data_IF_093120501613
#
_entry.id   IF_093120501613
#
_cell.length_a   1.000
_cell.length_b   1.000
_cell.length_c   1.000
_cell.angle_alpha   90.00
_cell.angle_beta   90.00
_cell.angle_gamma   90.00
#
_symmetry.space_group_name_H-M   'P 1'
#
loop_
_entity.id
_entity.type
_entity.pdbx_description
1 polymer ?
#
# COMPACT_ATOMS: atom_id res chain seq x y z
N UNK A 1 34.37 -25.38 -9.86
CA UNK A 1 34.13 -26.60 -8.41
C UNK A 1 33.09 -26.51 -8.75
N UNK A 2 32.09 -27.46 -8.44
CA UNK A 2 30.63 -27.68 -8.12
C UNK A 2 30.30 -27.29 -6.57
N UNK A 3 29.30 -26.71 -6.41
CA UNK A 3 28.71 -26.77 -4.84
C UNK A 3 28.00 -27.66 -4.70
N UNK A 4 28.26 -27.99 -3.70
CA UNK A 4 27.52 -29.80 -3.25
C UNK A 4 26.33 -29.12 -2.50
N UNK A 5 25.07 -29.67 -2.95
CA UNK A 5 24.12 -30.07 -2.22
C UNK A 5 23.84 -30.97 -1.28
N UNK A 6 23.30 -30.41 -0.10
CA UNK A 6 22.84 -31.00 1.40
C UNK A 6 21.64 -31.55 1.18
N UNK A 7 21.37 -32.10 0.88
CA UNK A 7 20.03 -33.21 1.73
C UNK A 7 20.15 -34.03 2.95
N UNK A 8 19.32 -33.58 3.97
CA UNK A 8 19.34 -34.55 4.68
C UNK A 8 18.16 -35.50 4.38
N UNK A 9 18.31 -36.65 4.98
CA UNK A 9 17.05 -37.65 4.95
C UNK A 9 16.59 -37.37 6.11
N UNK A 10 14.76 -37.39 5.81
CA UNK A 10 13.89 -37.60 6.54
C UNK A 10 13.18 -38.42 7.10
N UNK A 11 13.28 -39.24 8.31
CA UNK A 11 13.01 -40.89 8.33
C UNK A 11 11.52 -40.57 8.53
N UNK A 12 10.34 -41.07 7.62
CA UNK A 12 9.08 -41.37 7.81
C UNK A 12 8.58 -42.36 8.95
N UNK A 13 8.66 -42.22 10.12
CA UNK A 13 7.65 -43.27 11.34
C UNK A 13 6.40 -43.13 11.19
N UNK A 14 6.02 -44.07 10.50
CA UNK A 14 4.45 -44.21 10.86
C UNK A 14 3.99 -44.84 12.33
N UNK A 15 2.90 -43.60 12.66
CA UNK A 15 2.26 -44.12 13.96
C UNK A 15 1.23 -44.57 13.28
N UNK A 16 0.18 -45.62 13.27
CA UNK A 16 -0.99 -45.87 12.91
C UNK A 16 -1.85 -44.83 14.14
N UNK A 17 -2.54 -43.70 14.21
CA UNK A 17 -3.59 -42.98 14.90
C UNK A 17 -5.24 -43.86 14.39
N UNK A 18 -5.71 -44.77 15.43
CA UNK A 18 -7.00 -45.41 14.87
C UNK A 18 -8.36 -44.05 14.33
N UNK A 19 -8.67 -44.23 13.63
CA UNK A 19 -9.92 -43.93 12.94
C UNK A 19 -10.75 -43.35 14.11
N UNK A 20 -11.10 -42.26 14.81
CA UNK A 20 -12.55 -42.20 15.67
C UNK A 20 -13.47 -41.81 14.95
N UNK A 21 -14.14 -41.68 15.10
CA UNK A 21 -15.73 -41.04 13.84
C UNK A 21 -15.63 -39.72 14.67
N UNK A 22 -15.40 -38.45 14.23
CA UNK A 22 -15.32 -37.22 14.37
C UNK A 22 -16.91 -37.59 13.86
N UNK A 23 -18.02 -36.65 14.71
CA UNK A 23 -19.54 -36.35 14.80
C UNK A 23 -19.22 -35.00 14.20
N UNK A 24 -19.43 -34.66 12.44
CA UNK A 24 -19.35 -33.39 12.02
C UNK A 24 -20.86 -32.82 12.85
N UNK A 25 -19.91 -31.85 13.88
CA UNK A 25 -20.56 -31.43 14.18
C UNK A 25 -20.61 -29.92 12.98
N UNK A 26 -21.75 -29.42 12.78
CA UNK A 26 -22.02 -28.14 11.63
C UNK A 26 -21.57 -26.93 12.78
N UNK A 27 -20.26 -26.98 12.66
CA UNK A 27 -20.10 -25.27 13.42
C UNK A 27 -19.79 -24.77 12.50
N UNK A 28 -21.56 -23.70 12.12
CA UNK A 28 -21.48 -22.45 11.66
C UNK A 28 -20.12 -21.72 11.23
N UNK A 29 -19.79 -21.14 10.14
CA UNK A 29 -18.42 -20.65 9.63
C UNK A 29 -19.47 -19.00 9.69
N UNK A 30 -19.82 -18.56 11.33
CA UNK A 30 -20.18 -17.44 11.37
C UNK A 30 -18.78 -17.08 11.85
N UNK A 31 -17.81 -16.04 11.50
CA UNK A 31 -17.10 -15.48 11.48
C UNK A 31 -16.41 -14.69 10.56
N UNK A 32 -16.86 -15.11 8.89
CA UNK A 32 -15.68 -14.64 8.42
C UNK A 32 -15.97 -13.03 8.08
N UNK A 33 -14.70 -12.41 8.28
CA UNK A 33 -14.25 -10.53 8.25
C UNK A 33 -15.21 -10.26 6.78
N UNK A 34 -16.05 -9.40 7.17
CA UNK A 34 -16.49 -9.39 5.68
C UNK A 34 -17.12 -8.03 5.45
N UNK A 35 -16.55 -6.69 6.65
CA UNK A 35 -16.73 -5.32 6.59
C UNK A 35 -15.45 -4.54 6.79
N UNK A 36 -15.26 -3.64 5.61
CA UNK A 36 -14.14 -3.34 5.52
C UNK A 36 -13.62 -1.60 5.16
N UNK A 37 -13.33 -1.15 6.20
CA UNK A 37 -13.16 0.32 5.95
C UNK A 37 -11.69 0.28 4.89
N UNK A 38 -11.83 1.50 3.85
CA UNK A 38 -10.49 1.95 3.45
C UNK A 38 -10.23 2.98 3.65
N UNK A 39 -9.03 3.40 4.24
CA UNK A 39 -8.84 5.15 4.46
C UNK A 39 -6.96 5.12 3.77
N UNK A 40 -7.09 5.52 2.63
CA UNK A 40 -5.93 5.71 2.31
C UNK A 40 -6.22 6.77 0.90
N UNK A 41 -5.05 7.13 -0.04
CA UNK A 41 -4.87 8.04 -0.80
C UNK A 41 -5.67 7.26 -2.80
N UNK A 42 -5.02 8.04 -3.47
CA UNK A 42 -5.31 7.21 -5.04
C UNK A 42 -5.31 6.34 -5.03
N UNK A 43 -4.08 5.75 -4.68
CA UNK A 43 -3.80 4.11 -4.90
C UNK A 43 -4.81 3.51 -4.50
N UNK A 44 -5.50 3.57 -3.41
CA UNK A 44 -6.68 2.75 -2.80
C UNK A 44 -7.92 3.24 -3.17
N UNK A 45 -8.34 4.73 -3.57
CA UNK A 45 -9.11 5.43 -4.26
C UNK A 45 -9.33 3.98 -5.94
N UNK A 46 -8.00 3.72 -6.06
CA UNK A 46 -8.41 3.28 -7.94
C UNK A 46 -8.62 4.41 -8.59
N UNK A 47 -7.52 4.99 -8.36
CA UNK A 47 -6.88 6.07 -9.33
C UNK A 47 -6.15 5.91 -10.60
N UNK A 48 -6.62 5.80 -11.93
CA UNK A 48 -5.84 5.65 -13.02
C UNK A 48 -5.86 6.63 -13.72
N UNK A 49 -4.60 7.15 -14.47
CA UNK A 49 -3.89 7.99 -15.43
C UNK A 49 -4.67 7.32 -17.34
N UNK A 50 -5.74 7.63 -17.34
CA UNK A 50 -6.29 7.78 -18.89
C UNK A 50 -5.88 8.64 -20.26
N UNK A 51 -4.39 8.88 -20.69
CA UNK A 51 -4.15 9.76 -21.51
C UNK A 51 -3.72 10.84 -20.54
N UNK A 52 -4.34 12.03 -20.72
CA UNK A 52 -3.73 13.07 -19.53
C UNK A 52 -4.83 13.51 -18.31
N UNK A 53 -6.23 12.30 -18.20
CA UNK A 53 -6.83 12.42 -17.14
C UNK A 53 -7.04 11.28 -16.43
N UNK A 54 -7.08 11.85 -15.44
CA UNK A 54 -7.21 10.80 -14.01
C UNK A 54 -8.77 10.45 -13.59
N UNK A 55 -9.39 9.42 -13.78
CA UNK A 55 -10.69 9.03 -13.59
C UNK A 55 -10.44 7.48 -12.34
N UNK A 56 -11.06 7.37 -12.01
CA UNK A 56 -11.69 6.25 -11.02
C UNK A 56 -11.80 4.92 -11.51
N UNK A 57 -11.09 3.87 -11.79
CA UNK A 57 -11.01 2.29 -12.64
C UNK A 57 -12.24 1.60 -11.60
N UNK A 58 -12.65 0.84 -12.10
CA UNK A 58 -14.02 -0.20 -11.87
C UNK A 58 -13.08 -1.37 -12.03
N UNK A 59 -11.76 -1.64 -12.31
CA UNK A 59 -10.79 -2.20 -12.07
C UNK A 59 -10.48 -2.20 -10.54
N UNK A 60 -10.32 -0.88 -10.19
CA UNK A 60 -9.34 -0.75 -9.03
C UNK A 60 -9.16 -1.74 -7.93
N UNK A 61 -8.09 -2.26 -7.58
CA UNK A 61 -8.19 -3.68 -6.71
C UNK A 61 -9.06 -3.55 -5.34
N UNK A 62 -9.11 -2.68 -5.02
CA UNK A 62 -10.60 -2.35 -3.50
C UNK A 62 -11.92 -3.23 -4.16
N UNK A 63 -12.13 -2.75 -5.56
CA UNK A 63 -13.63 -3.39 -6.37
C UNK A 63 -13.19 -4.92 -6.38
N UNK A 64 -11.97 -5.26 -6.85
CA UNK A 64 -11.76 -6.56 -7.68
C UNK A 64 -11.41 -7.45 -6.04
N UNK A 65 -10.99 -7.18 -4.81
CA UNK A 65 -11.64 -7.73 -4.03
C UNK A 65 -12.69 -8.21 -3.14
N UNK A 66 -13.58 -6.75 -3.30
CA UNK A 66 -14.71 -6.83 -2.66
C UNK A 66 -15.61 -8.12 -3.44
N UNK A 67 -15.76 -8.10 -4.94
CA UNK A 67 -15.86 -9.06 -5.88
C UNK A 67 -15.46 -10.69 -5.72
N UNK A 68 -14.53 -10.79 -5.72
CA UNK A 68 -13.63 -12.00 -5.55
C UNK A 68 -13.88 -12.30 -4.31
N UNK A 69 -14.49 -11.71 -3.17
CA UNK A 69 -14.40 -12.22 -1.81
C UNK A 69 -15.47 -12.27 -0.84
N UNK A 70 -16.88 -11.51 -1.91
CA UNK A 70 -17.49 -11.10 -1.06
C UNK A 70 -17.44 -9.76 0.19
N UNK A 71 -17.23 -8.91 0.04
CA UNK A 71 -16.76 -8.38 0.65
C UNK A 71 -17.73 -7.02 1.20
N UNK A 72 -18.18 -6.32 2.04
CA UNK A 72 -18.44 -4.74 2.52
C UNK A 72 -17.69 -3.80 2.06
N UNK A 73 -17.16 -3.35 1.53
CA UNK A 73 -15.99 -2.33 1.44
C UNK A 73 -16.47 -0.88 1.48
N UNK A 74 -16.16 -0.20 2.21
CA UNK A 74 -16.31 1.51 2.91
C UNK A 74 -15.33 2.02 1.87
N UNK A 75 -14.66 2.09 0.50
CA UNK A 75 -13.68 3.48 0.78
C UNK A 75 -13.83 5.30 0.72
N UNK A 76 -13.08 5.36 2.03
CA UNK A 76 -13.16 6.44 1.85
C UNK A 76 -11.83 7.15 1.19
N UNK A 77 -10.73 6.47 0.67
CA UNK A 77 -9.73 7.16 0.14
C UNK A 77 -10.15 8.68 -0.35
N UNK A 78 -8.88 9.24 -0.92
CA UNK A 78 -9.01 10.16 -1.49
C UNK A 78 -7.93 11.07 -2.35
N UNK A 79 -8.05 11.10 -3.26
CA UNK A 79 -6.61 11.41 -4.37
C UNK A 79 -5.38 12.76 -3.58
N UNK A 80 -4.15 12.56 -3.89
CA UNK A 80 -3.69 13.26 -3.09
C UNK A 80 -3.72 13.22 -1.79
N UNK A 81 -4.04 12.27 -1.05
CA UNK A 81 -4.51 12.16 0.31
C UNK A 81 -3.00 12.30 1.18
N UNK A 82 -2.27 13.07 2.13
CA UNK A 82 -1.35 12.66 3.22
C UNK A 82 -2.31 12.34 4.15
N UNK A 83 -1.27 11.56 5.23
CA UNK A 83 -1.34 10.96 6.28
C UNK A 83 -2.04 12.08 7.35
N UNK A 84 -1.99 12.68 7.32
CA UNK A 84 -2.51 14.20 8.34
C UNK A 84 -3.72 14.56 7.44
N UNK A 85 -4.38 14.46 6.56
CA UNK A 85 -5.84 14.48 5.92
C UNK A 85 -6.33 13.13 6.46
N UNK A 86 -5.54 12.16 6.13
CA UNK A 86 -6.27 10.48 6.64
C UNK A 86 -6.44 10.73 7.91
N UNK A 87 -6.28 10.90 8.83
CA UNK A 87 -5.93 10.81 10.40
C UNK A 87 -7.41 12.12 10.44
N UNK A 88 -7.66 12.92 9.96
CA UNK A 88 -8.93 14.27 9.53
C UNK A 88 -9.93 13.08 9.15
N UNK A 89 -10.17 12.27 8.03
CA UNK A 89 -11.09 11.46 7.44
C UNK A 89 -11.21 10.19 8.69
N UNK A 90 -10.52 9.73 9.21
CA UNK A 90 -10.68 8.70 9.71
C UNK A 90 -11.85 9.29 11.67
N UNK A 91 -11.57 10.56 12.15
CA UNK A 91 -11.69 11.00 12.78
C UNK A 91 -14.02 11.25 12.49
N UNK A 92 -13.96 11.68 10.94
CA UNK A 92 -15.07 12.07 10.47
C UNK A 92 -15.68 10.92 10.45
N UNK A 93 -15.02 9.32 9.88
CA UNK A 93 -15.57 8.56 9.69
C UNK A 93 -15.36 7.37 10.88
N UNK A 94 -15.33 7.86 11.77
CA UNK A 94 -15.39 6.65 13.21
C UNK A 94 -16.83 5.63 13.31
N UNK A 95 -17.64 6.23 13.15
CA UNK A 95 -18.57 5.41 13.20
C UNK A 95 -18.68 4.05 11.80
N UNK A 96 -18.49 4.55 10.72
CA UNK A 96 -18.07 2.90 10.02
C UNK A 96 -16.71 2.66 10.51
N UNK A 97 -15.40 3.13 10.86
CA UNK A 97 -14.23 2.50 11.38
C UNK A 97 -15.20 1.68 12.40
N UNK A 98 -15.86 2.29 13.47
CA UNK A 98 -16.31 0.88 14.45
C UNK A 98 -17.00 -0.60 13.98
N UNK A 99 -17.50 0.32 13.10
CA UNK A 99 -19.04 -0.92 12.36
C UNK A 99 -17.66 -2.22 11.52
N UNK A 100 -16.93 -1.48 11.27
CA UNK A 100 -15.92 -2.15 10.49
C UNK A 100 -14.71 -3.52 11.10
N UNK A 101 -14.98 -4.43 10.93
CA UNK A 101 -14.09 -5.64 11.20
C UNK A 101 -12.76 -5.61 10.81
N UNK A 102 -12.14 -4.78 9.89
CA UNK A 102 -11.40 -4.37 9.77
C UNK A 102 -10.93 -3.15 8.97
N UNK A 103 -9.91 -1.87 9.32
CA UNK A 103 -9.66 -0.77 8.79
C UNK A 103 -8.58 -1.23 7.96
N UNK A 104 -8.43 -1.29 6.95
CA UNK A 104 -7.23 -0.71 5.61
C UNK A 104 -6.37 0.87 5.25
N UNK A 105 -5.42 0.57 5.96
CA UNK A 105 -4.31 1.87 6.31
C UNK A 105 -3.80 1.82 4.99
N UNK A 106 -3.26 2.69 4.49
CA UNK A 106 -2.13 3.21 2.84
C UNK A 106 -2.04 4.51 2.79
N UNK A 107 -1.33 5.22 3.34
CA UNK A 107 -0.71 6.37 3.25
C UNK A 107 1.22 6.15 3.10
N UNK A 108 1.48 7.57 2.28
CA UNK A 108 2.65 7.38 2.54
C UNK A 108 3.61 8.13 0.81
N UNK A 109 2.94 7.41 -0.49
CA UNK A 109 3.16 8.10 -1.38
C UNK A 109 2.82 9.33 -1.54
N UNK A 110 2.11 10.40 -0.98
CA UNK A 110 1.78 11.92 -0.96
C UNK A 110 2.84 12.48 0.12
N UNK A 111 2.88 12.19 0.98
CA UNK A 111 3.47 12.43 1.87
C UNK A 111 5.29 12.46 1.86
N UNK A 112 5.61 11.72 0.78
CA UNK A 112 7.15 11.53 0.58
C UNK A 112 7.58 12.42 -0.43
N UNK A 113 6.03 13.44 -1.37
CA UNK A 113 6.38 14.05 -2.56
C UNK A 113 6.70 15.55 -1.80
N UNK A 114 7.06 16.12 -2.44
CA UNK A 114 7.45 17.56 -2.54
C UNK A 114 6.73 18.91 -3.34
N UNK A 115 7.01 19.82 -2.54
CA UNK A 115 6.62 21.11 -3.66
C UNK A 115 7.35 21.25 -4.31
N UNK A 116 7.27 20.99 -5.49
CA UNK A 116 8.07 21.04 -7.10
C UNK A 116 8.21 22.21 -7.87
N UNK A 117 7.42 23.47 -7.21
CA UNK A 117 7.51 24.39 -8.07
C UNK A 117 8.18 25.29 -6.91
N UNK A 118 8.28 25.20 -5.68
CA UNK A 118 9.37 26.10 -4.61
C UNK A 118 10.45 25.64 -4.96
N UNK A 119 10.64 24.22 -5.07
CA UNK A 119 12.02 23.47 -5.70
C UNK A 119 12.57 24.33 -6.77
N UNK A 120 11.39 24.25 -7.94
CA UNK A 120 11.81 24.92 -9.17
C UNK A 120 12.78 26.73 -8.56
N UNK A 121 11.65 27.30 -7.89
CA UNK A 121 12.03 28.94 -7.66
C UNK A 121 13.52 28.85 -6.53
N UNK A 122 13.24 28.55 -5.71
CA UNK A 122 14.35 28.02 -4.50
C UNK A 122 15.75 27.12 -4.41
N UNK A 123 15.88 26.76 -5.34
CA UNK A 123 16.79 25.49 -5.65
C UNK A 123 17.85 25.21 -4.82
N UNK A 124 18.47 26.36 -4.24
CA UNK A 124 19.36 25.97 -2.94
C UNK A 124 19.41 26.39 -1.59
N UNK A 125 17.84 26.26 -1.53
CA UNK A 125 17.40 25.78 0.04
C UNK A 125 16.99 24.50 0.04
N UNK A 126 16.38 24.37 1.28
CA UNK A 126 16.08 23.18 1.75
C UNK A 126 14.64 22.62 1.65
N UNK A 127 14.43 21.73 0.86
CA UNK A 127 12.79 21.23 1.20
C UNK A 127 12.97 20.17 1.75
N UNK A 128 11.54 20.67 2.35
CA UNK A 128 10.85 19.16 2.98
C UNK A 128 9.66 18.55 2.54
N UNK A 129 9.41 17.34 2.45
CA UNK A 129 8.64 16.68 2.11
C UNK A 129 7.30 17.06 2.58
N UNK A 130 5.88 17.16 1.98
CA UNK A 130 4.34 17.31 2.41
C UNK A 130 4.43 17.09 3.94
N UNK A 131 4.76 15.89 4.00
CA UNK A 131 4.64 14.98 5.60
C UNK A 131 6.19 15.22 6.01
N UNK A 132 6.97 15.54 6.83
CA UNK A 132 8.26 15.11 7.49
C UNK A 132 7.59 13.62 8.14
N UNK A 133 9.04 12.41 7.85
CA UNK A 133 9.17 11.20 8.56
C UNK A 133 8.62 11.37 10.06
N UNK A 134 9.31 11.84 10.89
CA UNK A 134 8.59 11.87 11.83
C UNK A 134 7.52 12.35 12.44
N UNK A 135 6.93 13.09 11.71
CA UNK A 135 5.43 13.36 11.87
C UNK A 135 4.81 12.96 11.28
N UNK A 136 5.11 11.67 9.96
CA UNK A 136 4.34 10.82 9.53
C UNK A 136 4.43 9.69 10.39
N UNK A 137 5.11 8.93 11.15
CA UNK A 137 5.75 8.11 11.81
C UNK A 137 4.54 8.28 12.97
N UNK A 138 4.59 9.59 13.86
CA UNK A 138 3.75 9.71 15.01
C UNK A 138 2.58 9.86 14.40
N UNK A 139 1.94 10.71 13.26
CA UNK A 139 -0.05 10.38 12.87
C UNK A 139 -0.21 9.02 12.59
N UNK A 140 0.89 8.35 12.00
CA UNK A 140 0.05 7.07 11.22
C UNK A 140 0.32 5.98 12.76
N UNK A 141 1.24 5.93 13.76
CA UNK A 141 1.10 5.41 14.72
C UNK A 141 -0.30 5.43 15.68
N UNK A 142 -0.55 7.21 15.80
CA UNK A 142 -2.03 7.58 16.73
C UNK A 142 -2.91 7.12 15.61
N UNK A 143 -3.33 7.11 13.95
CA UNK A 143 -4.60 6.17 13.46
C UNK A 143 -4.23 4.96 13.98
N UNK A 144 -3.33 4.46 14.13
CA UNK A 144 -3.40 2.74 14.49
C UNK A 144 -4.06 2.56 15.66
N UNK A 145 -3.38 3.59 16.88
CA UNK A 145 -4.16 3.28 18.29
C UNK A 145 -5.56 3.76 18.08
N UNK A 146 -5.99 5.14 17.37
CA UNK A 146 -7.19 5.11 17.01
C UNK A 146 -8.25 4.26 16.47
N UNK A 147 -7.63 3.42 15.20
CA UNK A 147 -8.58 2.56 14.77
C UNK A 147 -8.96 1.26 15.74
N UNK A 148 -8.14 0.64 16.46
CA UNK A 148 -7.96 -0.21 17.65
C UNK A 148 -9.08 0.42 19.17
N UNK A 149 -8.85 1.08 19.28
CA UNK A 149 -10.01 2.00 20.30
C UNK A 149 -11.29 2.12 19.56
N UNK A 150 -11.63 2.18 18.22
CA UNK A 150 -12.83 2.28 17.92
C UNK A 150 -13.41 0.36 17.59
N UNK A 151 -12.40 -0.45 17.65
CA UNK A 151 -12.87 -1.90 17.87
C UNK A 151 -12.54 -2.62 16.72
N UNK A 152 -11.66 -1.47 15.58
CA UNK A 152 -11.56 -2.15 14.43
C UNK A 152 -9.96 -2.37 14.86
N UNK A 153 -9.85 -3.64 13.49
CA UNK A 153 -8.35 -4.23 13.49
C UNK A 153 -7.93 -3.31 12.36
N UNK A 154 -6.27 -2.35 12.50
CA UNK A 154 -5.83 -1.84 11.89
C UNK A 154 -5.45 -3.38 10.99
N UNK A 155 -5.01 -2.66 9.37
CA UNK A 155 -4.25 -3.72 8.61
C UNK A 155 -3.44 -2.50 7.62
N UNK A 156 -1.98 -2.46 7.66
CA UNK A 156 -1.25 -1.47 7.00
C UNK A 156 -1.18 -2.18 5.52
N UNK A 157 -1.26 -1.31 4.21
CA UNK A 157 -0.84 -1.55 2.61
C UNK A 157 0.43 -1.11 2.63
N UNK A 158 1.74 -1.71 2.56
CA UNK A 158 2.45 -0.82 2.12
C UNK A 158 2.82 -0.40 0.63
N UNK A 159 3.48 0.38 -0.13
CA UNK A 159 3.39 1.61 -1.32
C UNK A 159 3.72 0.73 -2.32
N UNK A 160 2.94 0.72 -3.45
CA UNK A 160 3.43 0.10 -4.43
C UNK A 160 5.16 0.97 -5.28
N UNK A 161 5.63 0.15 -6.20
CA UNK A 161 7.00 0.98 -6.79
C UNK A 161 6.01 2.08 -7.68
N UNK A 162 7.45 3.09 -7.61
CA UNK A 162 6.79 4.26 -8.56
C UNK A 162 8.40 3.97 -9.58
N UNK A 163 8.18 4.77 -10.64
CA UNK A 163 9.07 5.15 -11.56
C UNK A 163 9.22 6.76 -11.93
N UNK A 164 10.40 6.77 -11.19
CA UNK A 164 11.01 8.24 -10.53
C UNK A 164 11.39 9.02 -11.96
N UNK A 165 11.76 8.50 -12.87
CA UNK A 165 11.99 9.37 -14.12
C UNK A 165 10.79 10.15 -14.54
N UNK A 166 9.48 8.54 -14.75
CA UNK A 166 8.29 8.67 -15.31
C UNK A 166 7.50 10.41 -14.71
N UNK A 167 7.69 9.97 -13.26
CA UNK A 167 7.12 11.48 -12.46
C UNK A 167 7.91 12.10 -12.60
N UNK A 168 9.15 12.52 -12.41
CA UNK A 168 9.83 13.42 -13.20
C UNK A 168 9.23 14.14 -14.17
N UNK A 169 9.37 13.58 -15.47
CA UNK A 169 8.55 14.16 -16.57
C UNK A 169 7.53 14.24 -16.79
N UNK A 170 6.76 13.83 -16.24
CA UNK A 170 5.07 14.06 -15.87
C UNK A 170 4.62 15.44 -14.76
N UNK A 171 5.44 15.27 -13.89
CA UNK A 171 5.37 16.52 -12.97
C UNK A 171 5.61 18.33 -13.48
N UNK A 172 7.19 18.06 -14.37
CA UNK A 172 7.33 18.90 -14.68
C UNK A 172 7.31 19.32 -16.35
N UNK A 173 6.39 18.38 -16.44
CA UNK A 173 5.71 18.66 -18.24
C UNK A 173 5.67 20.39 -18.57
N UNK A 174 5.01 20.96 -17.91
CA UNK A 174 4.23 22.10 -17.96
C UNK A 174 5.63 23.49 -17.31
N UNK A 175 6.43 22.96 -16.92
CA UNK A 175 8.00 23.49 -16.78
C UNK A 175 8.89 24.05 -17.90
N UNK A 176 9.34 25.29 -17.75
CA UNK A 176 10.88 25.32 -18.54
C UNK A 176 11.59 24.81 -18.22
N UNK A 177 12.64 24.50 -19.49
CA UNK A 177 13.80 24.34 -19.00
C UNK A 177 14.88 24.22 -17.80
N UNK A 178 14.43 25.54 -17.67
CA UNK A 178 15.75 26.10 -16.58
C UNK A 178 15.03 25.64 -15.15
N UNK A 179 13.28 25.70 -14.93
CA UNK A 179 13.17 25.36 -13.49
C UNK A 179 13.33 23.48 -13.57
N UNK A 180 13.12 23.00 -14.97
CA UNK A 180 13.56 21.73 -14.66
C UNK A 180 15.19 21.64 -14.59
N UNK A 181 16.36 21.93 -14.54
CA UNK A 181 17.38 21.92 -14.28
C UNK A 181 17.39 21.97 -12.82
N UNK A 182 16.78 23.64 -12.46
CA UNK A 182 16.49 23.48 -11.27
C UNK A 182 16.25 22.57 -10.09
N UNK A 183 15.36 22.13 -10.63
CA UNK A 183 14.96 20.73 -9.76
C UNK A 183 15.83 20.00 -9.89
N UNK A 184 16.73 19.04 -10.97
CA UNK A 184 17.31 18.37 -11.30
C UNK A 184 18.67 18.66 -10.68
N UNK A 185 18.94 19.58 -10.24
CA UNK A 185 20.21 20.10 -9.97
C UNK A 185 19.80 20.10 -7.94
N UNK A 186 18.69 20.16 -8.05
CA UNK A 186 18.50 20.06 -6.08
C UNK A 186 18.41 18.49 -5.83
N UNK A 187 17.99 17.33 -6.96
CA UNK A 187 18.31 16.03 -6.69
C UNK A 187 19.59 15.65 -6.82
N UNK A 188 20.83 16.88 -7.20
CA UNK A 188 22.12 16.21 -7.47
C UNK A 188 22.33 15.78 -8.86
N UNK A 189 21.59 15.99 -9.82
CA UNK A 189 21.87 15.30 -11.51
C UNK A 189 21.11 13.75 -11.08
N UNK A 190 20.52 13.58 -9.91
CA UNK A 190 19.93 12.01 -9.82
C UNK A 190 18.17 11.58 -10.07
N UNK A 191 17.99 11.22 -10.78
CA UNK A 191 16.43 10.95 -10.82
C UNK A 191 15.96 9.74 -9.48
N UNK A 192 16.77 9.16 -9.68
CA UNK A 192 16.79 8.10 -8.45
C UNK A 192 16.23 8.39 -7.27
N UNK A 193 16.46 9.82 -7.23
CA UNK A 193 16.01 10.27 -5.53
C UNK A 193 14.67 10.10 -5.37
N UNK A 194 14.07 10.87 -6.23
CA UNK A 194 13.10 11.02 -6.43
C UNK A 194 12.25 9.33 -5.93
N UNK A 195 12.46 8.11 -5.97
CA UNK A 195 12.18 7.19 -5.63
C UNK A 195 12.91 6.71 -4.55
N UNK A 196 13.59 7.07 -4.24
CA UNK A 196 14.74 6.96 -2.75
C UNK A 196 14.23 7.41 -1.70
N UNK A 197 13.43 8.61 -1.77
CA UNK A 197 12.08 9.12 -0.65
C UNK A 197 11.10 8.50 -0.94
N UNK A 198 10.04 8.39 -1.83
CA UNK A 198 9.11 7.32 -1.28
C UNK A 198 9.65 5.76 -0.86
N UNK A 199 10.58 5.27 -0.90
CA UNK A 199 10.88 3.78 -1.10
C UNK A 199 11.39 4.53 0.60
N UNK A 200 11.69 5.38 0.89
CA UNK A 200 11.71 5.64 2.63
C UNK A 200 11.07 5.63 3.26
N UNK A 201 9.54 6.16 2.99
CA UNK A 201 8.42 6.00 3.70
C UNK A 201 7.98 4.73 3.70
N UNK A 202 7.95 4.22 2.24
CA UNK A 202 7.46 2.54 2.12
C UNK A 202 8.32 1.98 3.79
N UNK A 203 9.40 1.93 4.10
CA UNK A 203 9.94 1.08 4.58
C UNK A 203 9.86 1.55 5.96
N UNK A 204 9.41 2.72 6.44
CA UNK A 204 8.38 3.54 7.51
C UNK A 204 7.59 2.90 8.20
N UNK A 205 6.59 2.43 6.85
CA UNK A 205 5.26 1.73 7.32
C UNK A 205 5.40 0.23 7.66
N UNK A 206 6.29 -0.15 6.92
CA UNK A 206 7.17 -1.78 7.27
C UNK A 206 7.91 -1.58 9.06
N UNK A 207 8.40 -0.46 9.19
CA UNK A 207 8.90 -0.26 10.44
C UNK A 207 7.60 -0.17 11.37
N UNK A 208 6.41 0.74 11.59
CA UNK A 208 5.22 1.65 12.03
C UNK A 208 4.88 -0.34 12.49
N UNK A 209 4.47 -0.95 11.09
CA UNK A 209 3.78 -2.41 11.27
C UNK A 209 4.42 -3.27 12.39
N UNK A 210 5.55 -3.22 12.29
CA UNK A 210 6.36 -4.20 13.18
C UNK A 210 6.51 -3.52 15.12
N UNK A 211 6.66 -2.30 14.91
CA UNK A 211 6.74 -2.03 16.05
C UNK A 211 5.04 -1.74 17.04
N UNK A 212 4.69 -1.58 16.32
CA UNK A 212 2.97 -1.81 16.39
C UNK A 212 2.33 -3.03 16.56
N UNK A 213 3.09 -3.74 15.99
CA UNK A 213 2.46 -5.49 15.89
C UNK A 213 1.46 -5.33 14.93
N UNK A 214 1.28 -4.68 14.17
CA UNK A 214 0.02 -4.61 12.77
C UNK A 214 0.41 -5.32 12.23
N UNK A 215 -0.76 -6.09 11.00
CA UNK A 215 -0.63 -6.93 9.59
C UNK A 215 -0.04 -5.99 8.82
N UNK A 216 0.87 -6.00 7.58
CA UNK A 216 1.00 -5.14 6.77
C UNK A 216 1.04 -6.28 5.58
N UNK A 217 0.28 -5.58 4.40
CA UNK A 217 0.28 -5.99 3.43
C UNK A 217 1.04 -5.69 2.36
N UNK A 218 2.14 -6.77 1.92
CA UNK A 218 3.05 -6.21 1.35
C UNK A 218 2.53 -6.13 -0.33
N UNK A 219 2.35 -5.44 -0.91
CA UNK A 219 2.06 -4.80 -2.56
C UNK A 219 3.67 -4.31 -3.24
N UNK A 220 4.34 -4.11 -2.23
CA UNK A 220 5.68 -3.55 -3.09
C UNK A 220 6.54 -4.86 -4.12
N UNK A 221 6.29 -5.72 -3.14
CA UNK A 221 7.21 -7.22 -3.65
C UNK A 221 6.88 -7.73 -5.21
N UNK A 222 5.03 -7.83 -5.22
CA UNK A 222 4.57 -8.02 -6.34
C UNK A 222 5.23 -7.61 -7.45
N UNK A 223 5.50 -6.30 -7.64
CA UNK A 223 6.23 -5.44 -8.67
C UNK A 223 7.62 -5.85 -8.62
N UNK A 224 8.41 -5.37 -7.63
CA UNK A 224 9.38 -5.88 -7.77
C UNK A 224 9.77 -7.64 -8.27
N UNK A 225 9.22 -8.18 -8.18
CA UNK A 225 9.09 -9.78 -8.87
C UNK A 225 9.29 -9.54 -10.15
N UNK A 226 9.09 -8.34 -10.76
CA UNK A 226 8.90 -8.51 -12.14
C UNK A 226 9.76 -8.07 -12.84
N UNK A 227 10.42 -8.14 -14.08
CA UNK A 227 10.98 -7.88 -14.52
C UNK A 227 11.08 -6.51 -15.40
N UNK A 228 10.27 -6.29 -15.67
CA UNK A 228 9.90 -4.48 -16.01
C UNK A 228 8.65 -4.20 -15.29
N UNK A 229 8.66 -3.74 -14.02
CA UNK A 229 7.43 -3.16 -13.02
C UNK A 229 6.74 -2.13 -13.63
N UNK A 230 7.28 -1.28 -14.83
CA UNK A 230 6.88 -0.08 -15.66
C UNK A 230 5.61 -0.50 -15.90
N UNK A 231 5.08 -1.50 -16.71
CA UNK A 231 4.59 -2.13 -17.23
C UNK A 231 2.73 -2.49 -16.29
N UNK A 232 3.19 -1.85 -15.11
CA UNK A 232 2.04 -2.11 -14.00
C UNK A 232 1.66 -0.47 -13.60
N UNK A 233 2.88 0.04 -14.11
CA UNK A 233 2.88 1.63 -13.62
C UNK A 233 2.02 2.39 -15.02
N UNK A 234 1.05 3.19 -14.57
CA UNK A 234 0.81 4.65 -15.52
C UNK A 234 2.03 5.94 -16.34
N UNK A 235 1.71 6.27 -17.33
CA UNK A 235 2.67 7.21 -17.66
C UNK A 235 3.31 8.39 -16.33
N UNK A 236 2.35 8.79 -15.69
CA UNK A 236 2.74 9.74 -14.39
C UNK A 236 3.60 9.00 -13.46
N UNK A 237 4.02 7.81 -13.81
CA UNK A 237 5.10 7.08 -13.13
C UNK A 237 4.78 6.50 -11.29
N UNK A 238 3.74 6.59 -10.94
CA UNK A 238 3.24 6.72 -9.36
C UNK A 238 2.06 5.80 -9.25
N UNK A 239 0.77 6.58 -10.07
CA UNK A 239 -0.34 5.52 -10.48
C UNK A 239 0.05 4.10 -10.58
N UNK A 240 -0.33 2.66 -9.82
CA UNK A 240 -0.91 1.25 -10.70
C UNK A 240 -1.36 1.80 -12.06
N UNK A 241 -1.21 1.06 -13.27
CA UNK A 241 -2.56 1.07 -13.83
C UNK A 241 -3.33 -0.37 -13.86
N UNK A 242 -4.61 -0.45 -14.77
CA UNK A 242 -5.36 -1.40 -14.38
C UNK A 242 -4.87 -2.98 -14.28
N UNK A 243 -3.57 -3.21 -14.76
CA UNK A 243 -2.81 -4.60 -14.65
C UNK A 243 -2.03 -4.37 -13.25
N UNK A 244 -1.46 -3.03 -12.95
CA UNK A 244 -0.83 -3.01 -11.91
C UNK A 244 -1.92 -2.95 -10.46
N UNK A 245 -3.30 -2.71 -10.83
CA UNK A 245 -4.74 -3.28 -9.69
C UNK A 245 -5.02 -4.33 -9.60
N UNK A 246 -4.92 -4.88 -10.72
CA UNK A 246 -4.97 -6.58 -10.19
C UNK A 246 -3.89 -7.22 -9.76
N UNK A 247 -3.01 -6.45 -10.08
CA UNK A 247 -1.51 -7.60 -9.23
C UNK A 247 -1.78 -7.38 -7.50
N UNK A 248 -2.45 -5.91 -7.23
CA UNK A 248 -2.20 -5.55 -5.88
C UNK A 248 -3.67 -6.72 -5.72
N UNK A 249 -4.65 -6.74 -6.35
CA UNK A 249 -5.93 -7.37 -5.86
C UNK A 249 -5.38 -8.89 -5.67
N UNK A 250 -4.34 -9.65 -6.71
CA UNK A 250 -4.26 -10.66 -6.60
C UNK A 250 -3.45 -11.33 -5.06
N UNK A 251 -2.73 -10.14 -4.53
CA UNK A 251 -1.65 -10.02 -3.61
C UNK A 251 -2.91 -10.17 -2.42
N UNK A 252 -3.87 -9.06 -2.20
CA UNK A 252 -4.46 -8.83 -1.05
C UNK A 252 -5.81 -10.08 -0.51
N UNK A 253 -6.00 -10.50 -2.14
CA UNK A 253 -6.91 -11.93 -2.37
C UNK A 253 -6.47 -12.69 -1.34
N UNK A 254 -4.90 -13.07 -1.94
CA UNK A 254 -4.13 -14.23 -0.96
C UNK A 254 -4.02 -14.25 0.07
N UNK A 255 -3.70 -12.86 0.74
CA UNK A 255 -3.80 -12.53 2.22
C UNK A 255 -4.66 -13.03 2.82
N UNK A 256 -5.78 -12.89 2.17
CA UNK A 256 -7.29 -12.75 3.04
C UNK A 256 -7.77 -14.33 3.13
N UNK A 257 -6.89 -15.00 2.33
CA UNK A 257 -7.47 -16.34 2.21
C UNK A 257 -6.58 -17.37 2.96
N UNK A 258 -5.40 -16.79 3.40
CA UNK A 258 -4.53 -17.50 4.05
C UNK A 258 -5.13 -17.33 5.45
N UNK A 259 -5.35 -16.42 5.69
CA UNK A 259 -5.92 -15.94 7.12
C UNK A 259 -7.08 -16.80 7.32
N UNK A 260 -8.08 -16.79 6.43
CA UNK A 260 -9.55 -17.94 6.66
C UNK A 260 -8.88 -19.27 6.93
N UNK A 261 -7.68 -19.94 6.43
CA UNK A 261 -7.40 -21.30 6.58
C UNK A 261 -6.41 -21.43 7.77
N UNK A 262 -6.09 -20.29 8.41
CA UNK A 262 -5.14 -20.29 9.70
C UNK A 262 -5.78 -20.56 10.79
N UNK A 263 -7.38 -20.31 10.82
CA UNK A 263 -8.67 -20.63 11.22
C UNK A 263 -9.44 -21.42 11.52
N UNK A 264 -9.28 -22.18 10.45
CA UNK A 264 -9.76 -23.57 10.69
C UNK A 264 -9.39 -24.78 10.60
#
# INVERSE_FOLDING_TARGET
MPLHHYCLPVSVQSRNFAVEKIKTTNIKIENSMKSVVILGDSISRGIVLNGERYSISDKGFAEQCGNALNLDIQNFSKMGCTITRGAQILEQRKEAVAAADVTLLEYGGNDSDFFWNEIAETPMERHSPKTCLLQFHATYTQMIQRVRELGSRPVLLSLPLMDGKRFFEFTTRNMSDVERAHILAWLGGQLERIRNYHDMYNLEVFRIASEMNVPILDITSPFLGNQDYTQYVCADGIHPNEAGHTLIAARVTAYYRSLLMRRA
#
